data_IF_217071300311
#
_entry.id   IF_217071300311
#
_cell.length_a   1.000
_cell.length_b   1.000
_cell.length_c   1.000
_cell.angle_alpha   90.00
_cell.angle_beta   90.00
_cell.angle_gamma   90.00
#
_symmetry.space_group_name_H-M   'P 1'
#
loop_
_entity.id
_entity.type
_entity.pdbx_description
1 polymer ?
#
# COMPACT_ATOMS: atom_id res chain seq x y z
N UNK A 1 3.47 -13.61 7.75
CA UNK A 1 3.13 -13.21 6.39
C UNK A 1 1.34 -11.58 7.07
N UNK A 2 1.27 -10.98 6.68
CA UNK A 2 0.49 -9.79 7.19
C UNK A 2 -1.32 -10.44 6.40
N UNK A 3 -1.42 -10.45 5.25
CA UNK A 3 -2.38 -10.84 4.56
C UNK A 3 -2.17 -11.60 3.16
N UNK A 4 -3.54 -11.85 2.36
CA UNK A 4 -2.89 -12.16 1.13
C UNK A 4 -4.20 -11.46 0.31
N UNK A 5 -4.28 -11.96 -1.12
CA UNK A 5 -5.50 -11.59 -1.75
C UNK A 5 -5.12 -10.27 -1.89
N UNK A 6 -4.11 -9.36 -2.11
CA UNK A 6 -3.26 -8.08 -2.17
C UNK A 6 -3.82 -7.16 -3.76
N UNK A 7 -4.59 -6.13 -3.92
CA UNK A 7 -4.84 -6.37 -5.22
C UNK A 7 -5.68 -4.63 -5.43
N UNK A 8 -6.26 -4.59 -6.41
CA UNK A 8 -6.95 -3.37 -6.93
C UNK A 8 -6.48 -2.19 -6.17
N UNK A 9 -5.83 -1.56 -6.94
CA UNK A 9 -4.47 -0.55 -6.35
C UNK A 9 -4.64 0.77 -6.41
N UNK A 10 -4.02 2.46 -6.28
CA UNK A 10 -4.40 3.54 -6.92
C UNK A 10 -3.02 3.86 -6.11
N UNK A 11 -2.09 4.77 -6.91
CA UNK A 11 -1.15 5.76 -6.78
C UNK A 11 -1.39 7.12 -6.47
N UNK A 12 -0.76 7.42 -5.01
CA UNK A 12 -0.90 9.30 -4.51
C UNK A 12 0.38 9.32 -4.71
N UNK A 13 0.78 10.68 -5.66
CA UNK A 13 2.03 11.30 -4.94
C UNK A 13 1.59 12.68 -4.52
N UNK A 14 2.46 12.81 -3.64
CA UNK A 14 2.36 14.40 -2.56
C UNK A 14 2.84 15.28 -3.43
N UNK A 15 1.90 16.21 -3.36
CA UNK A 15 2.38 17.53 -4.11
C UNK A 15 3.72 18.05 -3.86
N UNK A 16 4.25 18.51 -5.10
CA UNK A 16 5.40 19.38 -4.60
C UNK A 16 6.70 18.29 -3.75
N UNK A 17 6.42 16.98 -3.96
CA UNK A 17 7.68 16.09 -3.06
C UNK A 17 7.73 15.04 -4.17
N UNK A 18 8.68 14.44 -3.89
CA UNK A 18 8.95 13.13 -4.63
C UNK A 18 8.90 12.04 -3.53
N UNK A 19 7.69 11.94 -3.02
CA UNK A 19 6.88 10.71 -1.96
C UNK A 19 5.67 10.61 -2.98
N UNK A 20 5.64 9.03 -2.62
CA UNK A 20 4.08 8.28 -3.43
C UNK A 20 3.73 7.46 -2.27
N UNK A 21 2.47 7.00 -2.22
CA UNK A 21 2.03 6.33 -1.53
C UNK A 21 1.16 5.48 -2.47
N UNK A 22 0.90 3.93 -2.52
CA UNK A 22 0.19 3.01 -3.22
C UNK A 22 -1.11 2.24 -1.73
N UNK A 23 -2.25 3.00 -2.04
CA UNK A 23 -3.52 2.43 -1.99
C UNK A 23 -3.71 1.28 -2.31
N UNK A 24 -4.41 0.46 -1.39
CA UNK A 24 -4.45 -1.27 -2.12
C UNK A 24 -5.67 -2.12 -1.31
N UNK A 25 -5.85 -2.81 -1.36
CA UNK A 25 -6.61 -3.71 -0.69
C UNK A 25 -5.99 -5.16 -0.64
N UNK A 26 -6.90 -5.25 0.53
CA UNK A 26 -6.05 -6.99 1.04
C UNK A 26 -7.37 -7.94 1.92
N UNK A 27 -7.60 -9.05 1.89
CA UNK A 27 -8.19 -9.74 2.73
C UNK A 27 -7.46 -10.60 3.84
N UNK A 28 -7.78 -10.07 5.47
CA UNK A 28 -6.71 -10.71 6.54
C UNK A 28 -6.87 -12.33 6.68
N UNK A 29 -5.88 -12.52 7.01
CA UNK A 29 -5.57 -14.02 7.04
C UNK A 29 -6.88 -14.61 8.37
N UNK A 30 -6.71 -15.88 7.70
CA UNK A 30 -8.16 -16.61 8.31
C UNK A 30 -9.65 -16.29 7.69
N UNK A 31 -9.57 -15.11 6.90
CA UNK A 31 -10.55 -14.75 6.08
C UNK A 31 -10.94 -15.17 4.19
N UNK A 32 -12.22 -15.69 4.34
CA UNK A 32 -12.76 -16.56 3.02
C UNK A 32 -13.47 -15.44 2.46
N UNK A 33 -14.49 -14.86 3.09
CA UNK A 33 -15.21 -14.14 1.84
C UNK A 33 -14.83 -13.27 0.95
N UNK A 34 -15.21 -13.20 -0.20
CA UNK A 34 -14.27 -12.12 -1.10
C UNK A 34 -15.01 -10.56 -1.00
N UNK A 35 -15.95 -10.57 -0.19
CA UNK A 35 -15.93 -9.23 -0.05
C UNK A 35 -15.43 -8.64 1.69
N UNK A 36 -14.68 -9.80 2.06
CA UNK A 36 -13.36 -9.53 3.57
C UNK A 36 -11.89 -8.82 3.46
N UNK A 37 -12.57 -7.59 2.85
CA UNK A 37 -11.19 -6.95 2.04
C UNK A 37 -11.14 -5.58 2.98
N UNK A 38 -10.01 -5.10 3.78
CA UNK A 38 -9.64 -3.82 3.83
C UNK A 38 -8.64 -3.15 3.44
N UNK A 39 -8.97 -1.85 3.60
CA UNK A 39 -8.08 -0.80 2.81
C UNK A 39 -6.77 -0.76 3.32
N UNK A 40 -5.94 -0.58 2.76
CA UNK A 40 -4.37 -0.32 2.96
C UNK A 40 -3.95 0.80 2.19
N UNK A 41 -3.01 1.14 2.86
CA UNK A 41 -1.29 1.84 2.66
C UNK A 41 -0.12 1.82 3.04
N UNK A 42 0.46 2.07 2.21
CA UNK A 42 1.73 1.75 2.51
C UNK A 42 3.07 3.03 1.70
N UNK A 43 3.94 3.26 1.99
CA UNK A 43 5.29 4.06 0.92
C UNK A 43 5.53 2.97 -0.22
N UNK A 44 5.60 3.98 -1.18
CA UNK A 44 6.11 3.20 -2.54
C UNK A 44 6.97 4.51 -2.94
N UNK A 45 8.06 3.25 -2.98
CA UNK A 45 9.36 3.99 -3.35
C UNK A 45 10.10 3.53 -4.71
N UNK A 46 10.58 4.27 -6.02
CA UNK A 46 11.48 4.75 -6.96
C UNK A 46 12.89 4.22 -6.72
N UNK A 47 13.63 3.78 -7.16
CA UNK A 47 15.00 3.27 -7.31
C UNK A 47 15.81 4.38 -8.31
N UNK A 48 16.99 4.65 -8.00
CA UNK A 48 17.64 5.49 -8.94
C UNK A 48 17.52 4.76 -10.58
N UNK A 49 17.06 3.76 -10.69
CA UNK A 49 16.73 3.24 -12.59
C UNK A 49 15.48 3.74 -12.97
N UNK A 50 14.57 3.99 -11.71
CA UNK A 50 12.89 3.81 -12.13
C UNK A 50 12.26 2.92 -11.83
N UNK A 51 12.76 1.96 -11.32
CA UNK A 51 11.93 0.74 -11.20
C UNK A 51 11.21 1.05 -9.54
N UNK A 52 9.71 0.76 -9.37
CA UNK A 52 9.23 0.68 -8.84
C UNK A 52 9.85 -0.46 -7.41
N UNK A 53 10.38 -0.37 -6.20
CA UNK A 53 10.81 -1.14 -5.04
C UNK A 53 9.73 -1.73 -4.44
N UNK A 54 9.46 -3.23 -4.44
CA UNK A 54 8.23 -3.91 -4.37
C UNK A 54 8.06 -4.17 -2.96
N UNK A 55 6.45 -3.22 -2.87
CA UNK A 55 5.96 -2.91 -1.51
C UNK A 55 6.27 -4.14 -0.85
N UNK A 56 6.14 -3.58 0.78
CA UNK A 56 5.64 -4.32 1.94
C UNK A 56 4.95 -4.18 2.71
N UNK A 57 3.94 -4.88 2.89
CA UNK A 57 2.31 -4.88 3.47
C UNK A 57 2.66 -4.91 5.20
N UNK A 58 2.39 -4.14 5.58
CA UNK A 58 2.58 -3.48 7.05
C UNK A 58 0.82 -3.67 7.84
N UNK A 59 1.16 -4.13 9.09
CA UNK A 59 -0.03 -3.29 9.98
C UNK A 59 -0.14 -2.39 10.89
N UNK A 60 0.93 -1.15 10.29
CA UNK A 60 0.87 0.04 10.89
C UNK A 60 0.80 1.18 9.80
N UNK A 61 0.83 0.96 8.05
CA UNK A 61 0.47 1.46 7.18
C UNK A 61 1.69 2.91 7.34
N UNK A 62 1.25 4.16 7.38
CA UNK A 62 1.79 5.17 7.32
C UNK A 62 2.19 5.88 8.19
N UNK A 63 3.32 7.00 8.53
CA UNK A 63 2.98 7.87 9.26
C UNK A 63 3.04 9.08 8.78
N UNK A 64 2.50 9.87 7.94
CA UNK A 64 2.41 10.68 6.81
C UNK A 64 0.99 12.35 7.77
N UNK A 65 1.99 12.94 8.02
CA UNK A 65 0.84 13.79 8.54
C UNK A 65 -0.12 14.80 7.31
N UNK A 66 -1.32 14.50 7.32
CA UNK A 66 -2.09 15.29 6.43
C UNK A 66 -2.27 16.58 6.67
N UNK A 67 -1.87 18.32 6.34
CA UNK A 67 -1.73 19.55 6.23
C UNK A 67 -2.96 19.84 6.06
#
# INVERSE_FOLDING_TARGET
EVAVGAGHHSVIKVPNKDKYFIVYHRRPLGKDGANERVTCLEEMNVDKNGHIIPVKMTFTGVKYPLK
#
